data_IF_563918817830
#
_entry.id   IF_563918817830
#
_cell.length_a   1.000
_cell.length_b   1.000
_cell.length_c   1.000
_cell.angle_alpha   90.00
_cell.angle_beta   90.00
_cell.angle_gamma   90.00
#
_symmetry.space_group_name_H-M   'P 1'
#
loop_
_entity.id
_entity.type
_entity.pdbx_description
1 polymer ?
#
# COMPACT_ATOMS: atom_id res chain seq x y z
N UNK A 1 -2.09 22.54 -13.68
CA UNK A 1 -2.24 21.01 -14.12
C UNK A 1 -1.41 20.00 -13.85
N UNK A 2 -2.47 19.56 -12.68
CA UNK A 2 -1.75 18.43 -12.04
C UNK A 2 -2.19 17.24 -12.86
N UNK A 3 -1.33 16.78 -13.73
CA UNK A 3 -1.77 15.00 -14.20
C UNK A 3 -1.74 14.03 -13.26
N UNK A 4 -2.92 13.70 -12.98
CA UNK A 4 -3.30 12.78 -12.14
C UNK A 4 -2.60 11.59 -12.76
N UNK A 5 -1.47 11.40 -12.47
CA UNK A 5 -0.53 9.78 -12.61
C UNK A 5 -1.63 8.83 -12.17
N UNK A 6 -2.42 8.17 -13.14
CA UNK A 6 -2.34 6.96 -12.61
C UNK A 6 -1.49 5.77 -12.38
N UNK A 7 -1.06 5.68 -10.92
CA UNK A 7 -0.26 4.80 -10.59
C UNK A 7 -0.21 3.46 -10.96
N UNK A 8 -0.34 2.48 -11.77
CA UNK A 8 -0.89 0.86 -12.02
C UNK A 8 -0.16 0.72 -10.89
N UNK A 9 -0.75 0.00 -9.05
CA UNK A 9 -0.07 -0.81 -8.64
C UNK A 9 -0.32 -2.32 -8.74
N UNK A 10 0.79 -2.74 -8.82
CA UNK A 10 1.25 -4.09 -8.84
C UNK A 10 2.25 -4.98 -7.42
N UNK A 11 0.87 -5.32 -6.88
CA UNK A 11 1.50 -5.88 -5.61
C UNK A 11 1.78 -6.88 -5.84
N UNK A 12 3.08 -7.45 -4.80
CA UNK A 12 3.51 -8.37 -4.73
C UNK A 12 3.28 -9.86 -4.31
N UNK A 13 3.48 -10.87 -4.45
CA UNK A 13 2.22 -12.12 -3.74
C UNK A 13 2.52 -11.87 -2.55
N UNK A 14 3.52 -11.66 -1.76
CA UNK A 14 3.20 -11.14 -0.05
C UNK A 14 2.10 -10.00 0.53
N UNK A 15 2.12 -9.05 -0.13
CA UNK A 15 1.47 -7.77 -0.29
C UNK A 15 0.08 -8.53 -0.25
N UNK A 16 -0.61 -9.08 -1.53
CA UNK A 16 -1.63 -9.76 -1.24
C UNK A 16 -2.33 -10.67 -0.42
N UNK A 17 -1.15 -11.35 -0.09
CA UNK A 17 -1.51 -12.44 1.13
C UNK A 17 -1.79 -11.60 2.48
N UNK A 18 -1.29 -10.55 2.63
CA UNK A 18 -1.52 -9.34 3.58
C UNK A 18 -2.68 -8.78 3.90
N UNK A 19 -3.09 -8.03 2.47
CA UNK A 19 -4.41 -7.73 2.14
C UNK A 19 -5.52 -9.08 2.47
N UNK A 20 -5.70 -10.20 1.91
CA UNK A 20 -6.15 -11.22 2.27
C UNK A 20 -6.32 -11.33 3.83
N UNK A 21 -5.50 -11.70 4.58
CA UNK A 21 -5.79 -11.94 6.00
C UNK A 21 -6.22 -10.91 6.53
N UNK A 22 -5.97 -9.40 6.32
CA UNK A 22 -6.20 -7.88 6.98
C UNK A 22 -7.95 -8.29 6.78
N UNK A 23 -8.40 -8.37 5.92
CA UNK A 23 -9.88 -8.37 5.31
C UNK A 23 -10.37 -9.18 5.64
N UNK A 24 -9.79 -10.85 5.81
CA UNK A 24 -10.66 -12.09 6.95
C UNK A 24 -11.21 -11.70 8.00
N UNK A 25 -9.66 -10.47 8.42
CA UNK A 25 -10.16 -10.02 10.28
C UNK A 25 -10.73 -9.04 10.42
N UNK A 26 -11.21 -8.00 9.81
CA UNK A 26 -11.79 -6.99 8.99
C UNK A 26 -13.06 -7.16 8.98
N UNK A 27 -13.44 -8.50 8.00
CA UNK A 27 -14.83 -8.45 6.85
C UNK A 27 -14.73 -7.22 6.16
N UNK A 28 -14.02 -6.99 6.12
CA UNK A 28 -13.71 -6.15 4.48
C UNK A 28 -13.24 -6.81 3.44
N UNK A 29 -13.64 -6.27 1.84
CA UNK A 29 -13.20 -6.70 0.83
C UNK A 29 -11.76 -6.53 0.66
N UNK A 30 -10.67 -7.25 0.08
CA UNK A 30 -9.36 -7.24 -0.67
C UNK A 30 -9.43 -5.32 -0.85
N UNK A 31 -10.81 -5.43 -1.64
CA UNK A 31 -10.43 -3.82 -2.67
C UNK A 31 -10.44 -3.03 -1.36
N UNK A 32 -11.65 -3.44 -0.62
CA UNK A 32 -12.12 -2.16 0.77
C UNK A 32 -10.73 -1.78 1.63
N UNK A 33 -10.05 -3.08 1.47
CA UNK A 33 -8.68 -2.88 2.12
C UNK A 33 -7.41 -2.24 1.81
N UNK A 34 -7.45 -2.25 0.68
CA UNK A 34 -6.63 -1.57 -0.53
C UNK A 34 -6.69 0.20 -0.51
N UNK A 35 -7.90 0.14 -0.60
CA UNK A 35 -8.56 1.68 -0.89
C UNK A 35 -8.08 1.93 0.61
N UNK A 36 -8.34 2.10 1.92
CA UNK A 36 -8.21 2.18 2.78
C UNK A 36 -6.56 2.53 3.38
N UNK A 37 -6.25 1.40 3.15
CA UNK A 37 -4.73 1.59 3.15
C UNK A 37 -3.73 2.78 2.01
N UNK A 38 -4.76 3.24 1.13
CA UNK A 38 -4.06 3.67 -0.01
C UNK A 38 -4.74 5.36 0.67
N UNK A 39 -6.02 5.46 0.55
CA UNK A 39 -6.66 6.88 1.35
C UNK A 39 -6.06 7.36 2.70
N UNK A 40 -6.08 6.48 3.86
CA UNK A 40 -5.52 6.93 5.27
C UNK A 40 -4.18 7.23 5.14
N UNK A 41 -3.46 6.50 4.12
CA UNK A 41 -1.69 6.46 4.65
C UNK A 41 -1.08 6.27 3.41
N UNK A 42 -1.63 6.35 2.53
CA UNK A 42 -0.24 6.34 1.10
C UNK A 42 -0.45 7.40 0.61
N UNK A 43 -1.68 7.74 -0.11
CA UNK A 43 -2.01 9.53 -0.68
C UNK A 43 -1.63 10.49 -0.30
N UNK A 44 -1.07 10.64 0.53
CA UNK A 44 -0.10 12.11 0.81
C UNK A 44 1.27 11.46 0.76
N UNK A 45 1.50 11.03 0.41
CA UNK A 45 2.91 9.81 0.52
C UNK A 45 3.47 9.76 -0.39
N UNK A 46 2.61 9.74 -1.70
CA UNK A 46 2.46 8.93 -3.00
C UNK A 46 3.44 9.60 -3.49
N UNK A 47 3.60 11.88 -3.38
CA UNK A 47 4.57 12.47 -4.06
C UNK A 47 6.20 12.16 -3.84
N UNK A 48 6.29 11.97 -2.23
CA UNK A 48 7.46 11.18 -1.46
C UNK A 48 8.32 10.36 -2.45
N UNK A 49 7.32 9.42 -2.40
CA UNK A 49 7.89 7.24 -3.10
C UNK A 49 7.82 7.54 -4.23
N UNK A 50 7.64 8.81 -4.90
CA UNK A 50 8.04 9.26 -6.53
C UNK A 50 8.86 9.94 -6.40
N UNK A 51 9.12 10.84 -5.63
CA UNK A 51 10.84 11.72 -5.45
C UNK A 51 11.85 11.01 -5.20
N UNK A 52 11.70 9.60 -4.26
CA UNK A 52 12.71 8.93 -3.73
C UNK A 52 13.01 7.66 -4.73
N UNK A 53 12.06 7.10 -5.47
CA UNK A 53 11.99 6.13 -6.44
C UNK A 53 13.03 6.84 -7.67
N UNK A 54 12.89 8.11 -8.02
CA UNK A 54 13.62 8.82 -8.87
C UNK A 54 15.17 8.94 -8.49
N UNK A 55 15.15 9.66 -7.12
CA UNK A 55 16.66 9.47 -6.34
C UNK A 55 17.71 7.98 -6.37
N UNK A 56 16.46 7.06 -5.92
CA UNK A 56 17.04 6.09 -6.15
C UNK A 56 17.76 5.48 -7.00
N UNK A 57 16.93 5.44 -7.85
CA UNK A 57 16.48 4.74 -9.37
C UNK A 57 16.25 3.48 -9.02
N UNK A 58 15.04 3.28 -8.38
CA UNK A 58 14.35 2.16 -7.91
C UNK A 58 13.10 2.36 -8.36
N UNK A 59 12.49 1.06 -8.87
CA UNK A 59 10.58 0.74 -8.74
C UNK A 59 10.10 1.77 -8.35
N UNK A 60 9.24 2.50 -8.55
CA UNK A 60 7.78 3.16 -7.64
C UNK A 60 6.97 1.80 -7.10
N UNK A 61 7.18 0.62 -7.76
CA UNK A 61 6.15 0.09 -7.20
C UNK A 61 6.78 -0.95 -6.24
N UNK A 62 8.05 -1.02 -6.15
CA UNK A 62 9.09 -1.77 -5.01
C UNK A 62 9.05 -0.58 -4.03
N UNK A 63 8.94 0.05 -3.76
CA UNK A 63 9.26 0.89 -2.96
C UNK A 63 7.07 1.09 -2.11
N UNK A 64 6.29 1.58 -2.77
CA UNK A 64 4.81 0.89 -2.52
C UNK A 64 4.39 0.06 -2.36
N UNK A 65 5.42 -1.61 -2.60
CA UNK A 65 5.12 -2.68 -1.83
C UNK A 65 5.06 -3.00 -0.53
N UNK A 66 7.08 -2.23 -0.36
CA UNK A 66 7.42 -2.10 0.90
C UNK A 66 6.49 -1.18 2.14
N UNK A 67 6.09 0.08 1.54
CA UNK A 67 5.02 0.46 2.57
C UNK A 67 3.58 -0.07 2.43
N UNK A 68 3.46 -0.79 1.47
CA UNK A 68 2.29 -1.52 1.89
C UNK A 68 2.26 -2.70 3.14
N UNK A 69 3.58 -3.48 2.46
CA UNK A 69 3.67 -4.45 3.29
C UNK A 69 3.66 -4.18 5.11
N UNK A 70 4.77 -2.99 5.03
CA UNK A 70 4.75 -2.39 6.51
C UNK A 70 3.52 -2.03 7.24
N UNK A 71 2.39 -1.55 6.17
CA UNK A 71 1.20 -0.81 6.72
C UNK A 71 0.08 -1.92 7.07
N UNK A 72 0.55 -2.83 6.38
CA UNK A 72 -0.39 -3.98 7.14
C UNK A 72 0.03 -4.88 7.56
N UNK A 73 0.92 -5.20 7.72
CA UNK A 73 1.90 -5.98 9.37
C UNK A 73 1.09 -4.98 10.17
N UNK A 74 1.49 -3.53 10.46
CA UNK A 74 1.36 -3.07 11.19
C UNK A 74 -0.42 -3.03 11.98
N UNK A 75 -1.18 -2.67 10.81
CA UNK A 75 -3.01 -3.12 11.47
C UNK A 75 -3.11 -4.33 11.62
N UNK A 76 -2.51 -5.49 11.17
CA UNK A 76 -2.94 -6.88 11.21
C UNK A 76 -2.46 -7.12 12.89
N UNK A 77 -1.04 -5.95 13.18
CA UNK A 77 -0.88 -6.86 14.96
C UNK A 77 -2.12 -5.42 15.68
N UNK A 78 -2.93 -4.93 15.30
CA UNK A 78 -3.72 -3.97 16.10
C UNK A 78 -4.86 -4.79 16.28
N UNK A 79 -5.19 -5.98 15.36
CA UNK A 79 -6.11 -6.82 15.13
C UNK A 79 -5.68 -7.77 15.49
N UNK A 80 -4.59 -8.35 16.60
CA UNK A 80 -4.07 -9.53 17.09
C UNK A 80 -4.27 -9.37 18.62
N UNK A 81 -4.69 -7.81 19.47
CA UNK A 81 -4.77 -7.51 20.74
C UNK A 81 -6.21 -7.61 20.79
#
# INVERSE_FOLDING_TARGET
MSQDKEIELNFSENVMTLIEELAKKTGWSEDQVVEHVIHEYLMNQIRIIEKRAAETNTDINDLVNMQFERLLEFLLSKYNQ
#
